data_IF_766137362612
#
_entry.id   IF_766137362612
#
_cell.length_a   1.000
_cell.length_b   1.000
_cell.length_c   1.000
_cell.angle_alpha   90.00
_cell.angle_beta   90.00
_cell.angle_gamma   90.00
#
_symmetry.space_group_name_H-M   'P 1'
#
loop_
_entity.id
_entity.type
_entity.pdbx_description
1 polymer ?
#
# COMPACT_ATOMS: atom_id res chain seq x y z
N UNK A 1 -2.56 -1.21 -1.83
CA UNK A 1 -2.55 -0.02 -2.91
C UNK A 1 -2.67 1.50 -2.79
N UNK A 2 -2.01 2.20 -3.08
CA UNK A 2 -1.95 3.71 -2.21
C UNK A 2 -3.01 4.29 -3.27
N UNK A 3 -4.91 4.56 -2.98
CA UNK A 3 -5.61 4.99 -3.86
C UNK A 3 -5.43 6.73 -4.45
N UNK A 4 -4.95 7.18 -3.61
CA UNK A 4 -4.27 8.56 -4.32
C UNK A 4 -2.70 8.52 -5.63
N UNK A 5 -1.90 7.95 -4.95
CA UNK A 5 -0.88 7.79 -5.96
C UNK A 5 -1.41 7.25 -7.29
N UNK A 6 -2.63 6.11 -7.15
CA UNK A 6 -2.67 4.98 -8.15
C UNK A 6 -3.74 6.07 -8.86
N UNK A 7 -4.49 6.78 -8.48
CA UNK A 7 -5.19 7.74 -9.14
C UNK A 7 -4.19 8.90 -9.77
N UNK A 8 -3.40 9.56 -9.38
CA UNK A 8 -2.16 10.36 -9.81
C UNK A 8 -1.83 9.85 -11.27
N UNK A 9 -1.34 8.46 -11.17
CA UNK A 9 -0.98 7.58 -11.99
C UNK A 9 -1.45 7.99 -13.54
N UNK A 10 -2.98 7.24 -12.88
CA UNK A 10 -4.01 7.06 -14.00
C UNK A 10 -4.18 8.08 -14.70
N UNK A 11 -4.13 9.19 -13.73
CA UNK A 11 -4.68 10.25 -14.40
C UNK A 11 -3.51 11.17 -15.47
N UNK A 12 -2.40 10.71 -14.87
CA UNK A 12 -1.02 10.95 -16.19
C UNK A 12 -0.69 10.37 -17.35
N UNK A 13 -0.92 9.04 -17.10
CA UNK A 13 -1.77 8.06 -18.22
C UNK A 13 -2.72 8.44 -19.32
N UNK A 14 -3.68 8.76 -18.82
CA UNK A 14 -4.61 9.25 -19.67
C UNK A 14 -4.78 10.61 -20.20
N UNK A 15 -3.56 11.41 -19.78
CA UNK A 15 -3.00 12.75 -20.45
C UNK A 15 -2.01 12.30 -21.39
N UNK A 16 -1.02 11.18 -21.33
CA UNK A 16 -0.21 10.91 -22.49
C UNK A 16 -1.08 10.02 -23.59
N UNK A 17 -2.58 9.45 -23.22
CA UNK A 17 -2.75 8.75 -24.26
C UNK A 17 -3.68 10.02 -25.05
N UNK A 18 -4.18 11.12 -24.71
CA UNK A 18 -4.38 12.28 -25.02
C UNK A 18 -3.79 13.06 -26.25
N UNK A 19 -1.97 13.44 -25.24
CA UNK A 19 -1.47 13.88 -26.08
C UNK A 19 -0.94 13.00 -27.43
N UNK A 20 -1.19 11.78 -27.36
CA UNK A 20 -0.79 11.05 -28.17
C UNK A 20 -2.42 10.65 -29.49
N UNK A 21 -3.46 10.75 -29.27
CA UNK A 21 -4.36 10.41 -30.21
C UNK A 21 -5.62 11.61 -29.93
N UNK A 22 -5.07 12.39 -29.46
CA UNK A 22 -5.80 14.42 -29.35
C UNK A 22 -7.18 14.57 -28.97
N UNK A 23 -8.15 13.35 -29.00
CA UNK A 23 -9.14 13.07 -28.70
C UNK A 23 -9.25 12.42 -27.09
N UNK A 24 -9.90 12.77 -26.51
CA UNK A 24 -10.63 12.57 -25.13
C UNK A 24 -11.74 10.70 -25.04
N UNK A 25 -12.06 10.88 -26.73
CA UNK A 25 -12.66 9.51 -26.32
C UNK A 25 -12.10 8.75 -26.84
N UNK A 26 -10.59 8.91 -27.98
CA UNK A 26 -10.01 7.76 -27.91
C UNK A 26 -8.92 7.44 -27.20
N UNK A 27 -8.78 8.28 -26.32
CA UNK A 27 -7.81 8.34 -24.75
C UNK A 27 -8.58 7.66 -24.09
N UNK A 28 -9.35 7.76 -23.79
CA UNK A 28 -10.45 6.48 -22.74
C UNK A 28 -10.54 4.99 -23.40
N UNK A 29 -10.67 5.14 -24.57
CA UNK A 29 -10.54 3.78 -25.28
C UNK A 29 -8.92 3.02 -25.09
N UNK A 30 -8.05 3.93 -25.50
CA UNK A 30 -6.89 3.21 -25.39
C UNK A 30 -6.97 2.72 -24.04
N UNK A 31 -7.18 3.63 -23.06
CA UNK A 31 -7.11 3.08 -21.33
C UNK A 31 -7.23 2.25 -21.29
N UNK A 32 -8.41 1.87 -21.64
CA UNK A 32 -9.62 0.53 -21.57
C UNK A 32 -8.60 -1.09 -22.16
N UNK A 33 -8.52 -1.05 -24.06
CA UNK A 33 -7.50 -1.82 -24.52
C UNK A 33 -6.02 -1.57 -24.84
N UNK A 34 -5.74 -0.40 -24.13
CA UNK A 34 -4.51 -0.26 -24.83
C UNK A 34 -4.06 0.44 -26.49
N UNK A 35 -3.26 1.79 -25.94
CA UNK A 35 -3.08 2.78 -27.66
C UNK A 35 -2.98 1.70 -29.07
N UNK A 36 -2.22 0.61 -28.82
CA UNK A 36 -2.42 -0.26 -29.88
C UNK A 36 -3.08 -0.77 -30.23
N UNK A 37 -4.15 -1.05 -29.39
CA UNK A 37 -5.77 -1.42 -30.10
C UNK A 37 -6.30 -0.28 -31.20
N UNK A 38 -6.50 0.72 -30.45
CA UNK A 38 -6.89 1.92 -30.57
C UNK A 38 -5.87 2.07 -32.29
N UNK A 39 -5.04 2.38 -32.17
CA UNK A 39 -4.07 2.27 -33.26
C UNK A 39 -4.16 1.26 -34.54
N UNK A 40 -4.30 0.10 -34.07
CA UNK A 40 -4.65 -1.19 -35.20
C UNK A 40 -5.87 -1.10 -35.93
N UNK A 41 -6.99 0.02 -34.78
CA UNK A 41 -8.60 0.33 -34.78
C UNK A 41 -8.79 1.18 -36.39
N UNK A 42 -7.54 2.20 -35.84
CA UNK A 42 -7.53 3.47 -36.79
C UNK A 42 -7.15 3.17 -38.15
N UNK A 43 -6.12 2.29 -37.94
CA UNK A 43 -4.73 1.97 -39.43
C UNK A 43 -6.31 1.22 -40.02
N UNK A 44 -7.04 0.29 -39.88
CA UNK A 44 -7.65 -0.98 -40.55
C UNK A 44 -8.81 0.02 -41.29
N UNK A 45 -9.60 1.23 -40.05
CA UNK A 45 -10.83 1.47 -40.83
C UNK A 45 -10.28 3.01 -41.60
N UNK A 46 -9.42 3.49 -41.36
CA UNK A 46 -9.10 5.03 -41.89
C UNK A 46 -9.54 6.20 -40.69
N UNK A 47 -10.27 5.81 -40.06
CA UNK A 47 -10.97 7.09 -39.04
C UNK A 47 -10.01 7.00 -36.93
N UNK A 48 -10.13 8.19 -37.19
CA UNK A 48 -9.18 8.86 -36.01
C UNK A 48 -10.53 9.21 -35.50
N UNK A 49 -11.48 8.74 -35.19
CA UNK A 49 -12.54 9.32 -33.43
C UNK A 49 -13.19 8.06 -33.34
N UNK A 50 -13.80 7.94 -32.20
CA UNK A 50 -14.31 6.87 -31.32
C UNK A 50 -15.59 6.41 -32.07
N UNK A 51 -16.07 7.39 -32.01
CA UNK A 51 -17.69 6.88 -32.45
C UNK A 51 -17.61 6.41 -33.87
N UNK A 52 -16.83 6.62 -34.88
CA UNK A 52 -16.40 6.24 -36.00
C UNK A 52 -15.89 4.75 -36.07
N UNK A 53 -15.08 3.95 -35.15
CA UNK A 53 -14.81 3.09 -34.58
C UNK A 53 -15.29 2.20 -34.23
N UNK A 54 -16.88 2.73 -33.41
CA UNK A 54 -17.78 2.07 -32.67
C UNK A 54 -18.94 1.51 -33.72
N UNK A 55 -19.68 2.23 -34.84
CA UNK A 55 -20.07 2.26 -35.35
C UNK A 55 -19.46 1.06 -36.83
N UNK A 56 -18.38 1.20 -36.90
CA UNK A 56 -17.58 0.18 -37.66
C UNK A 56 -17.59 -1.04 -36.83
N UNK A 57 -17.56 -1.73 -35.44
CA UNK A 57 -17.30 -2.26 -35.06
C UNK A 57 -15.76 -2.62 -34.75
N UNK A 58 -14.79 -1.81 -34.79
CA UNK A 58 -13.57 -1.85 -34.63
C UNK A 58 -13.15 -2.01 -33.57
N UNK A 59 -13.79 -1.61 -32.13
CA UNK A 59 -12.89 -1.83 -31.05
C UNK A 59 -13.39 -3.51 -30.47
N UNK A 60 -12.85 -3.85 -29.55
CA UNK A 60 -13.00 -4.91 -28.35
C UNK A 60 -14.66 -4.30 -28.03
N UNK A 61 -15.41 -5.42 -27.72
CA UNK A 61 -16.82 -5.33 -26.98
C UNK A 61 -17.08 -5.01 -25.67
N UNK A 62 -15.99 -4.78 -24.69
CA UNK A 62 -15.54 -4.81 -24.13
C UNK A 62 -15.40 -2.65 -23.71
N UNK A 63 -14.26 -2.44 -24.67
CA UNK A 63 -14.35 -0.75 -24.75
C UNK A 63 -15.52 -0.01 -25.82
N UNK A 64 -15.90 -0.93 -26.40
CA UNK A 64 -17.09 -0.49 -27.06
C UNK A 64 -18.24 0.49 -26.20
N UNK A 65 -17.99 -0.41 -24.97
CA UNK A 65 -19.18 -0.28 -23.88
C UNK A 65 -18.47 0.96 -22.66
N UNK A 66 -17.06 0.95 -22.77
CA UNK A 66 -16.58 1.76 -21.68
C UNK A 66 -16.68 3.07 -21.70
N UNK A 67 -16.74 3.96 -22.67
CA UNK A 67 -16.48 5.24 -22.87
C UNK A 67 -18.03 5.84 -22.91
N UNK A 68 -19.22 5.12 -23.31
CA UNK A 68 -20.22 5.63 -22.84
C UNK A 68 -20.35 5.50 -22.03
N UNK A 69 -20.11 4.18 -20.95
CA UNK A 69 -20.71 3.79 -19.47
C UNK A 69 -19.83 5.61 -18.60
N UNK A 70 -18.96 5.59 -19.19
CA UNK A 70 -17.96 6.59 -18.52
C UNK A 70 -19.43 8.22 -18.41
N UNK A 71 -19.44 8.16 -19.34
CA UNK A 71 -20.64 9.34 -20.11
C UNK A 71 -21.54 9.07 -19.60
N UNK A 72 -22.55 8.12 -19.55
CA UNK A 72 -23.70 7.87 -18.68
C UNK A 72 -23.13 8.45 -16.93
N UNK A 73 -22.62 7.72 -16.81
CA UNK A 73 -21.96 8.03 -14.60
C UNK A 73 -22.02 9.79 -15.00
N UNK A 74 -21.25 9.72 -15.59
CA UNK A 74 -20.73 11.98 -15.60
C UNK A 74 -22.39 12.45 -15.92
N UNK A 75 -22.91 12.31 -16.77
CA UNK A 75 -24.03 12.51 -16.56
C UNK A 75 -24.90 12.46 -15.78
N UNK A 76 -25.29 11.48 -15.02
CA UNK A 76 -25.54 10.96 -14.08
C UNK A 76 -25.32 11.61 -12.56
N UNK A 77 -24.03 11.60 -12.61
CA UNK A 77 -23.26 12.40 -11.25
C UNK A 77 -23.39 14.15 -11.44
N UNK A 78 -23.78 14.45 -12.80
CA UNK A 78 -23.70 15.95 -12.85
C UNK A 78 -25.00 16.04 -12.03
N UNK A 79 -26.13 15.25 -12.79
CA UNK A 79 -27.76 16.01 -12.75
C UNK A 79 -28.52 14.43 -11.57
N UNK A 80 -27.89 14.79 -10.50
CA UNK A 80 -28.14 13.32 -9.16
C UNK A 80 -30.04 13.42 -9.29
N UNK A 81 -30.61 14.59 -9.04
CA UNK A 81 -31.74 14.74 -8.79
C UNK A 81 -32.51 13.67 -9.83
N UNK A 82 -32.39 13.63 -11.30
CA UNK A 82 -32.96 13.05 -12.45
C UNK A 82 -32.94 11.80 -12.09
N UNK A 83 -32.19 11.59 -11.94
CA UNK A 83 -31.47 9.95 -11.72
C UNK A 83 -32.15 9.52 -9.99
N UNK A 84 -32.28 10.14 -9.01
CA UNK A 84 -33.18 9.65 -8.07
C UNK A 84 -31.50 9.85 -6.98
N UNK A 85 -30.62 10.47 -6.93
CA UNK A 85 -29.28 10.02 -7.12
C UNK A 85 -29.12 11.01 -5.16
N UNK A 86 -29.71 11.51 -5.01
CA UNK A 86 -29.86 12.68 -4.29
C UNK A 86 -29.53 12.09 -2.66
N UNK A 87 -29.61 11.08 -2.58
CA UNK A 87 -29.38 10.18 -0.77
C UNK A 87 -28.09 9.59 -0.76
N UNK A 88 -26.97 9.79 -1.43
CA UNK A 88 -25.92 8.65 -2.00
C UNK A 88 -24.55 9.39 -0.39
N UNK A 89 -24.61 8.88 0.23
CA UNK A 89 -23.53 9.06 1.61
C UNK A 89 -22.67 8.45 0.97
N UNK A 90 -21.48 9.68 1.20
CA UNK A 90 -19.75 9.36 0.85
C UNK A 90 -19.21 9.06 2.37
N UNK A 91 -18.23 8.08 2.42
CA UNK A 91 -17.62 8.25 2.91
C UNK A 91 -16.54 9.32 3.72
N UNK A 92 -16.19 9.53 4.89
CA UNK A 92 -15.57 10.73 5.18
C UNK A 92 -13.79 10.59 4.34
N UNK A 93 -13.52 11.61 4.06
CA UNK A 93 -11.73 11.91 3.70
C UNK A 93 -10.83 11.30 5.07
N UNK A 94 -10.53 10.26 4.43
CA UNK A 94 -8.61 9.69 5.39
C UNK A 94 -7.94 11.13 5.76
N UNK A 95 -8.13 11.32 6.97
CA UNK A 95 -7.64 12.57 7.52
C UNK A 95 -6.05 11.86 8.29
N UNK A 96 -5.29 12.40 7.94
CA UNK A 96 -3.87 12.34 8.00
C UNK A 96 -2.60 13.85 7.90
N UNK A 97 -1.75 13.68 8.57
CA UNK A 97 -0.60 14.52 8.36
C UNK A 97 0.56 13.60 7.84
N UNK A 98 1.39 14.37 7.24
CA UNK A 98 2.75 13.86 6.96
C UNK A 98 4.24 14.07 7.41
N UNK A 99 4.79 13.51 7.59
CA UNK A 99 5.97 13.60 8.10
C UNK A 99 7.47 13.11 6.69
N UNK A 100 8.29 13.96 7.39
CA UNK A 100 9.45 13.97 5.60
C UNK A 100 10.68 13.06 6.93
N UNK A 101 10.76 11.79 6.28
CA UNK A 101 11.93 11.17 7.16
C UNK A 101 13.27 11.07 6.22
N UNK A 102 14.31 11.61 6.75
CA UNK A 102 15.99 11.96 6.31
C UNK A 102 16.54 10.29 6.31
N UNK A 103 15.95 9.62 6.81
CA UNK A 103 17.21 8.09 6.53
C UNK A 103 15.94 7.28 6.66
N UNK A 104 16.27 5.69 6.37
CA UNK A 104 15.38 4.73 6.29
C UNK A 104 14.96 4.56 7.66
N UNK A 105 13.83 4.21 8.00
CA UNK A 105 13.14 4.41 9.07
C UNK A 105 12.40 3.32 9.09
N UNK A 106 12.09 2.42 11.10
CA UNK A 106 11.26 1.43 10.84
C UNK A 106 9.74 1.99 11.16
N UNK A 107 8.43 1.47 10.63
CA UNK A 107 7.76 2.09 11.28
C UNK A 107 6.96 1.94 12.39
N UNK A 108 7.41 0.62 13.33
CA UNK A 108 7.35 0.70 14.82
C UNK A 108 8.29 1.77 15.41
N UNK A 109 9.36 2.54 14.85
CA UNK A 109 9.95 3.42 15.65
C UNK A 109 8.66 5.06 15.70
N UNK A 110 8.11 5.21 14.18
CA UNK A 110 7.01 5.91 14.02
C UNK A 110 5.83 5.99 14.68
N UNK A 111 5.52 4.56 15.09
CA UNK A 111 3.98 4.29 15.83
C UNK A 111 4.24 4.84 17.06
N UNK A 112 5.67 4.22 17.79
CA UNK A 112 6.12 5.14 19.25
C UNK A 112 6.12 6.12 18.91
N UNK A 113 6.45 7.42 17.96
CA UNK A 113 6.68 8.34 17.96
C UNK A 113 5.09 9.21 18.22
N UNK A 114 4.22 8.15 17.51
CA UNK A 114 2.82 9.21 17.16
C UNK A 114 2.11 8.77 18.65
N UNK A 115 2.51 7.63 19.62
CA UNK A 115 1.58 7.19 20.68
C UNK A 115 0.77 6.38 19.83
N UNK A 116 0.66 5.46 18.67
CA UNK A 116 -0.42 4.82 17.70
C UNK A 116 -0.08 3.44 17.72
N UNK A 117 -0.43 2.55 17.79
CA UNK A 117 -0.40 1.16 17.12
C UNK A 117 -0.04 0.91 15.60
N UNK A 118 1.27 0.05 15.39
CA UNK A 118 1.28 0.15 13.93
C UNK A 118 0.12 -0.28 13.17
N UNK A 119 -0.80 -0.81 13.25
CA UNK A 119 -1.52 -0.96 12.35
C UNK A 119 -2.27 0.58 11.95
N UNK A 120 -2.54 1.83 12.76
CA UNK A 120 -2.53 3.11 12.58
C UNK A 120 -2.08 3.90 11.64
N UNK A 121 -1.00 4.10 11.64
CA UNK A 121 0.27 4.37 10.78
C UNK A 121 0.36 3.24 9.58
N UNK A 122 0.43 1.91 9.69
CA UNK A 122 0.47 1.44 8.20
C UNK A 122 -0.61 1.34 7.29
N UNK A 123 -1.98 1.53 7.96
CA UNK A 123 -2.88 1.52 7.66
C UNK A 123 -3.15 3.54 6.90
N UNK A 124 -2.88 4.25 7.14
CA UNK A 124 -2.28 5.33 6.39
C UNK A 124 -1.52 5.75 4.90
N UNK A 125 -0.04 3.91 5.51
CA UNK A 125 0.60 3.90 4.39
C UNK A 125 -0.06 3.06 3.48
N UNK A 126 -0.27 2.78 2.75
CA UNK A 126 -0.80 1.77 1.92
C UNK A 126 0.37 1.60 0.81
N UNK A 127 1.29 2.77 0.40
CA UNK A 127 2.67 2.60 -0.50
C UNK A 127 3.05 1.92 -0.01
N UNK A 128 3.52 1.84 1.19
CA UNK A 128 4.65 1.15 1.65
C UNK A 128 4.38 -0.25 2.31
N UNK A 129 4.83 -1.45 1.38
CA UNK A 129 4.38 -2.79 1.27
C UNK A 129 5.20 -3.38 2.16
N UNK A 130 6.86 -3.00 2.77
CA UNK A 130 7.13 -3.30 3.95
C UNK A 130 7.26 -2.63 5.82
N UNK A 131 7.83 -3.11 6.73
CA UNK A 131 7.54 -2.20 7.81
C UNK A 131 8.99 -0.73 7.92
N UNK A 132 9.69 -0.77 7.05
CA UNK A 132 10.56 0.19 6.73
C UNK A 132 10.48 1.26 5.78
N UNK A 133 10.12 2.50 6.24
CA UNK A 133 9.83 3.93 5.23
C UNK A 133 11.45 4.01 4.43
N UNK A 134 11.71 4.19 3.51
CA UNK A 134 13.07 5.18 3.10
C UNK A 134 13.29 6.11 2.82
N UNK A 135 14.48 6.42 3.01
CA UNK A 135 14.86 7.60 2.95
C UNK A 135 14.07 8.48 2.23
N UNK A 136 14.19 9.88 2.60
CA UNK A 136 13.43 10.82 1.25
C UNK A 136 11.94 10.13 1.61
N UNK A 137 11.38 9.49 2.13
CA UNK A 137 9.78 9.33 1.73
C UNK A 137 9.36 9.82 3.00
N UNK A 138 7.62 10.40 2.52
CA UNK A 138 6.78 11.06 3.27
C UNK A 138 5.90 9.92 3.95
N UNK A 139 5.91 9.79 5.26
CA UNK A 139 5.09 8.62 5.69
C UNK A 139 3.82 9.48 6.70
N UNK A 140 2.67 9.24 6.01
CA UNK A 140 1.58 9.54 6.58
C UNK A 140 1.17 9.02 8.48
N UNK A 141 0.76 10.10 8.58
CA UNK A 141 0.41 9.89 10.90
C UNK A 141 -0.91 10.46 11.07
N UNK A 142 -1.67 9.71 11.85
CA UNK A 142 -2.46 10.67 12.62
C UNK A 142 -2.53 12.17 12.37
N UNK A 143 -3.87 12.29 12.10
CA UNK A 143 -4.00 14.12 12.68
C UNK A 143 -3.21 14.63 13.72
N UNK A 144 -2.70 15.26 13.80
CA UNK A 144 -2.43 16.07 15.23
C UNK A 144 -1.09 15.67 15.64
N UNK A 145 -0.47 14.65 15.52
CA UNK A 145 0.58 13.43 15.73
C UNK A 145 2.15 14.41 14.98
N UNK A 146 1.64 14.97 13.99
CA UNK A 146 3.14 14.93 13.15
C UNK A 146 4.07 15.33 13.88
N UNK A 147 3.94 16.80 14.58
CA UNK A 147 4.82 17.94 15.38
C UNK A 147 5.17 16.71 16.30
N UNK A 148 4.78 16.36 17.12
CA UNK A 148 4.83 15.05 18.31
C UNK A 148 5.80 14.20 18.05
N UNK A 149 5.44 13.54 16.77
CA UNK A 149 6.55 12.46 16.00
C UNK A 149 8.04 12.57 15.68
N UNK A 150 8.04 14.37 14.87
CA UNK A 150 9.34 14.94 14.54
C UNK A 150 10.06 15.05 15.93
N UNK A 151 9.62 16.26 16.49
CA UNK A 151 10.38 16.06 17.59
C UNK A 151 11.25 14.37 18.35
N UNK A 152 10.37 13.41 18.80
CA UNK A 152 10.36 12.36 19.11
C UNK A 152 11.42 11.39 17.80
N UNK A 153 11.47 11.93 16.65
CA UNK A 153 12.41 10.76 15.61
C UNK A 153 13.50 11.51 15.57
N UNK A 154 13.71 12.92 15.92
CA UNK A 154 15.05 13.75 16.60
C UNK A 154 15.84 13.49 17.48
N UNK A 155 15.19 12.49 18.84
CA UNK A 155 16.00 11.90 19.60
C UNK A 155 16.45 10.79 19.11
N UNK A 156 16.17 10.56 18.49
CA UNK A 156 17.10 8.58 17.89
C UNK A 156 17.87 9.08 16.92
N UNK A 157 18.87 8.69 16.85
CA UNK A 157 20.32 8.76 15.52
C UNK A 157 20.08 8.22 14.78
N UNK A 158 20.16 8.59 13.34
CA UNK A 158 19.40 8.08 12.09
C UNK A 158 19.93 6.72 11.88
N UNK A 159 21.09 6.55 11.82
CA UNK A 159 22.01 5.18 12.38
C UNK A 159 21.20 3.77 12.69
N UNK A 160 20.32 4.28 13.81
CA UNK A 160 19.36 3.48 14.94
C UNK A 160 18.13 3.31 14.85
N UNK A 161 17.71 4.55 13.39
CA UNK A 161 16.02 4.15 13.34
C UNK A 161 15.22 2.76 12.63
N UNK A 162 16.33 2.21 12.20
CA UNK A 162 16.34 1.05 11.77
C UNK A 162 15.66 -0.21 13.01
N UNK A 163 16.63 -0.30 14.32
CA UNK A 163 16.24 -1.29 15.08
C UNK A 163 15.18 -0.08 16.26
N UNK A 164 16.35 0.66 16.76
CA UNK A 164 15.67 1.42 17.93
C UNK A 164 14.06 1.65 17.98
N UNK A 165 13.76 1.22 19.25
CA UNK A 165 12.12 1.84 19.87
C UNK A 165 12.16 3.15 20.90
N UNK A 166 11.05 3.57 20.56
CA UNK A 166 10.77 4.66 22.10
C UNK A 166 9.84 4.05 22.75
N UNK A 167 9.69 4.08 24.14
CA UNK A 167 8.90 4.12 25.15
C UNK A 167 8.83 4.86 25.98
N UNK A 168 7.28 5.18 26.08
CA UNK A 168 6.79 6.25 26.68
C UNK A 168 6.41 5.96 27.81
N UNK A 169 7.04 6.56 29.17
CA UNK A 169 7.59 6.23 30.35
C UNK A 169 5.75 6.38 30.83
N UNK A 170 5.34 5.31 31.70
CA UNK A 170 3.73 5.12 32.16
C UNK A 170 3.97 5.28 33.84
N UNK A 171 2.93 5.67 34.31
CA UNK A 171 2.81 5.57 35.82
C UNK A 171 3.18 4.18 36.49
N UNK A 172 4.38 3.81 36.93
CA UNK A 172 4.69 2.29 37.48
C UNK A 172 5.78 1.77 36.38
N UNK A 173 6.11 2.21 35.55
CA UNK A 173 7.33 1.93 35.19
C UNK A 173 8.53 1.79 35.81
N UNK A 174 9.24 0.54 35.34
CA UNK A 174 10.59 0.31 36.49
C UNK A 174 11.63 0.31 35.24
N UNK A 175 13.19 0.54 35.05
CA UNK A 175 13.96 -0.19 34.01
C UNK A 175 13.93 -1.15 33.98
N UNK A 176 13.30 -2.27 34.97
CA UNK A 176 13.69 -3.51 34.84
C UNK A 176 12.16 -4.20 34.54
N UNK A 177 10.92 -3.46 34.48
CA UNK A 177 10.13 -3.82 34.07
C UNK A 177 10.11 -3.76 32.58
N UNK A 178 10.53 -2.33 31.70
CA UNK A 178 10.45 -2.09 30.45
C UNK A 178 11.69 -3.09 29.44
N UNK A 179 12.79 -3.70 30.56
CA UNK A 179 13.79 -4.35 30.01
C UNK A 179 13.40 -5.80 30.06
N UNK A 180 12.47 -6.20 30.70
CA UNK A 180 11.66 -7.35 30.82
C UNK A 180 10.46 -7.11 29.35
N UNK A 181 10.20 -6.16 29.11
CA UNK A 181 9.11 -6.12 28.26
C UNK A 181 9.89 -6.10 26.42
N UNK A 182 11.12 -5.27 26.74
CA UNK A 182 11.76 -5.34 25.00
C UNK A 182 13.01 -6.48 25.35
N UNK A 183 13.01 -7.01 26.04
CA UNK A 183 13.34 -8.32 25.94
C UNK A 183 15.40 -8.06 26.25
N UNK A 184 15.53 -6.89 26.85
CA UNK A 184 17.08 -6.69 26.80
C UNK A 184 17.01 -6.30 28.60
N UNK A 185 18.72 -6.26 29.05
CA UNK A 185 19.20 -5.63 29.98
C UNK A 185 19.21 -4.65 30.61
N UNK A 186 18.21 -4.21 31.95
CA UNK A 186 17.96 -2.94 32.00
C UNK A 186 19.32 -2.07 32.08
N UNK A 187 20.80 -2.28 32.74
CA UNK A 187 22.32 -1.54 32.36
C UNK A 187 22.39 -1.10 30.60
N UNK A 188 21.83 -1.66 29.87
CA UNK A 188 21.88 -1.32 28.30
C UNK A 188 20.67 -0.67 27.98
N UNK A 189 19.84 -0.23 28.88
CA UNK A 189 18.55 0.77 28.73
C UNK A 189 18.88 2.30 28.70
N UNK A 190 20.05 2.06 30.31
CA UNK A 190 20.32 2.51 31.40
C UNK A 190 21.57 3.96 30.60
N UNK A 191 22.68 2.97 29.61
CA UNK A 191 23.36 3.15 29.13
C UNK A 191 23.32 4.30 27.99
N UNK A 192 22.58 4.05 27.26
CA UNK A 192 21.86 4.93 26.35
C UNK A 192 21.07 6.28 26.70
N UNK A 193 20.32 6.13 28.09
CA UNK A 193 19.32 7.10 28.48
C UNK A 193 20.30 7.95 29.46
N UNK A 194 21.11 7.72 29.85
CA UNK A 194 22.18 8.61 30.54
C UNK A 194 21.73 8.37 32.25
N UNK A 195 21.02 7.34 32.33
CA UNK A 195 20.47 6.75 33.86
C UNK A 195 19.35 6.71 34.30
N UNK A 196 18.47 6.65 35.83
CA UNK A 196 17.70 6.34 36.08
C UNK A 196 16.40 7.78 36.13
N UNK A 197 17.64 9.32 35.58
CA UNK A 197 16.89 10.53 35.41
C UNK A 197 15.62 10.39 34.02
N UNK A 198 15.57 9.63 33.73
CA UNK A 198 14.62 9.68 32.66
C UNK A 198 13.36 8.58 32.76
N UNK A 199 13.00 8.38 34.00
CA UNK A 199 11.84 7.42 34.26
C UNK A 199 10.51 7.96 34.86
N UNK A 200 11.26 9.59 34.32
CA UNK A 200 9.82 9.95 34.88
C UNK A 200 8.88 9.89 34.02
N UNK A 201 7.31 9.87 34.81
CA UNK A 201 6.14 9.42 33.99
C UNK A 201 6.35 10.72 33.04
N UNK A 202 5.84 10.36 31.42
CA UNK A 202 6.09 11.07 30.17
C UNK A 202 7.12 11.63 29.56
N UNK A 203 8.17 11.22 30.34
CA UNK A 203 9.32 11.05 29.13
C UNK A 203 9.53 10.34 28.53
N UNK A 204 10.10 10.46 27.33
CA UNK A 204 10.70 9.37 26.30
C UNK A 204 12.11 8.68 26.58
N UNK A 205 11.63 7.49 26.77
CA UNK A 205 13.12 6.38 26.64
C UNK A 205 13.62 6.00 24.99
N UNK A 206 14.59 5.91 24.80
CA UNK A 206 15.03 5.34 23.69
C UNK A 206 15.47 3.68 24.37
N UNK A 207 14.80 2.63 23.53
CA UNK A 207 15.24 1.21 23.60
C UNK A 207 15.84 0.66 22.92
N UNK A 208 17.08 0.40 22.95
CA UNK A 208 18.31 0.22 21.89
C UNK A 208 18.22 -1.77 21.21
N UNK A 209 17.09 -1.76 21.21
CA UNK A 209 16.17 -3.35 21.07
C UNK A 209 16.30 -3.16 19.07
N UNK A 210 16.29 -4.43 19.00
CA UNK A 210 15.86 -4.91 17.06
C UNK A 210 14.57 -5.42 17.57
N UNK A 211 13.49 -5.12 16.42
CA UNK A 211 12.78 -5.27 16.82
C UNK A 211 12.08 -6.71 16.92
N UNK A 212 11.16 -7.33 18.11
CA UNK A 212 10.57 -8.45 18.67
C UNK A 212 9.37 -7.76 18.74
N UNK A 213 8.07 -8.17 17.76
CA UNK A 213 6.78 -8.33 18.11
C UNK A 213 6.59 -8.93 19.68
N UNK A 214 5.89 -7.45 20.59
CA UNK A 214 5.57 -8.37 22.31
C UNK A 214 4.70 -9.60 22.12
N UNK A 215 4.77 -10.72 22.56
CA UNK A 215 4.30 -11.86 22.48
C UNK A 215 2.91 -11.55 23.43
N UNK A 216 1.69 -11.04 22.65
CA UNK A 216 0.75 -11.07 23.33
C UNK A 216 0.36 -11.91 24.03
N UNK A 217 0.20 -11.81 25.12
CA UNK A 217 -0.34 -12.61 26.33
C UNK A 217 -1.59 -13.32 25.85
N UNK A 218 -1.41 -14.98 25.61
CA UNK A 218 -2.46 -15.90 25.08
C UNK A 218 -3.55 -15.58 26.06
N UNK A 219 -4.58 -15.08 25.70
CA UNK A 219 -5.83 -15.64 26.65
C UNK A 219 -5.71 -17.18 27.08
N UNK A 220 -5.75 -16.99 28.58
CA UNK A 220 -5.63 -18.15 29.39
C UNK A 220 -7.34 -19.32 28.60
N UNK A 221 -7.08 -19.35 27.49
CA UNK A 221 -7.95 -20.76 27.35
C UNK A 221 -8.84 -21.45 28.66
N UNK A 222 -9.67 -21.08 29.08
CA UNK A 222 -10.18 -22.30 30.36
C UNK A 222 -10.31 -23.48 29.91
N UNK A 223 -9.53 -24.68 30.27
CA UNK A 223 -9.42 -25.50 29.30
C UNK A 223 -10.76 -26.61 29.29
N UNK A 224 -11.20 -26.59 28.42
CA UNK A 224 -12.49 -27.90 28.82
C UNK A 224 -12.45 -29.29 29.14
N UNK A 225 -12.83 -29.67 29.79
CA UNK A 225 -12.77 -30.86 30.90
C UNK A 225 -12.50 -31.80 29.63
N UNK A 226 -11.85 -32.83 29.69
CA UNK A 226 -11.26 -34.26 28.70
C UNK A 226 -12.16 -34.99 29.69
N UNK A 227 -13.50 -35.35 28.63
CA UNK A 227 -14.40 -36.65 29.02
C UNK A 227 -13.53 -37.78 28.43
N UNK A 228 -12.91 -38.39 28.56
CA UNK A 228 -12.00 -39.82 28.13
C UNK A 228 -13.65 -41.06 27.29
N UNK A 229 -13.82 -41.00 26.20
CA UNK A 229 -14.54 -42.17 25.73
C UNK A 229 -13.57 -43.47 25.34
N UNK A 230 -13.45 -44.28 25.76
CA UNK A 230 -12.45 -45.70 24.63
C UNK A 230 -13.26 -46.18 23.57
N UNK A 231 -12.72 -46.22 22.59
CA UNK A 231 -12.79 -45.99 21.54
C UNK A 231 -11.51 -46.79 20.28
N UNK A 232 -11.28 -48.43 20.77
CA UNK A 232 -10.32 -49.03 19.92
C UNK A 232 -11.08 -49.52 18.84
N UNK A 233 -10.44 -49.16 17.06
CA UNK A 233 -9.65 -49.29 16.03
C UNK A 233 -8.57 -49.66 15.64
N UNK A 234 -7.76 -50.71 15.24
CA UNK A 234 -6.49 -51.56 14.83
C UNK A 234 -7.38 -51.66 12.78
N UNK A 235 -6.25 -50.40 12.65
CA UNK A 235 -6.23 -50.61 10.71
C UNK A 235 -4.59 -50.89 10.33
N UNK A 236 -4.12 -51.84 9.56
CA UNK A 236 -2.80 -51.58 9.17
C UNK A 236 -2.68 -50.95 7.45
N UNK A 237 -1.52 -50.53 7.25
CA UNK A 237 -1.03 -50.41 5.98
C UNK A 237 0.18 -49.75 5.67
N UNK A 238 1.53 -50.52 6.05
CA UNK A 238 2.41 -50.87 4.37
C UNK A 238 2.06 -49.72 3.26
N UNK A 239 2.79 -48.50 2.84
CA UNK A 239 4.39 -49.02 2.10
C UNK A 239 4.79 -48.44 0.89
N UNK A 240 6.08 -48.20 0.58
CA UNK A 240 6.48 -47.10 -0.54
C UNK A 240 6.21 -46.47 -1.51
N UNK A 241 7.12 -45.56 -1.81
CA UNK A 241 7.86 -45.39 -3.00
C UNK A 241 7.31 -44.05 -3.94
N UNK A 242 8.24 -43.39 -4.81
CA UNK A 242 8.63 -43.15 -5.70
C UNK A 242 8.80 -41.75 -6.87
N UNK A 243 9.73 -41.03 -6.50
CA UNK A 243 10.60 -40.41 -7.84
C UNK A 243 9.77 -40.57 -9.18
N UNK A 244 9.79 -39.31 -10.11
CA UNK A 244 10.71 -37.80 -10.42
C UNK A 244 10.52 -37.07 -11.68
N UNK A 245 10.79 -36.02 -11.48
CA UNK A 245 10.93 -35.65 -13.19
C UNK A 245 9.96 -34.75 -13.62
N UNK A 246 10.47 -33.61 -14.53
CA UNK A 246 11.12 -32.72 -14.90
C UNK A 246 10.52 -31.09 -15.67
N UNK A 247 11.67 -30.29 -15.62
CA UNK A 247 10.93 -29.35 -16.18
C UNK A 247 10.73 -28.89 -17.76
N UNK A 248 9.92 -27.83 -18.16
CA UNK A 248 10.49 -27.13 -19.27
C UNK A 248 10.17 -25.64 -19.20
N UNK A 249 11.38 -25.14 -20.17
CA UNK A 249 11.57 -23.20 -20.25
C UNK A 249 11.45 -23.30 -21.71
N UNK A 250 10.53 -22.26 -22.21
CA UNK A 250 10.51 -21.50 -23.44
C UNK A 250 10.93 -19.33 -23.23
N UNK A 251 11.72 -19.54 -24.21
CA UNK A 251 12.11 -18.10 -24.26
C UNK A 251 11.76 -17.73 -25.90
N UNK A 252 12.10 -15.76 -25.89
CA UNK A 252 10.85 -15.11 -26.87
C UNK A 252 11.51 -14.64 -27.78
N UNK A 253 10.54 -13.75 -28.29
CA UNK A 253 10.01 -13.61 -29.68
C UNK A 253 10.92 -11.53 -29.72
N UNK A 254 11.45 -11.20 -30.78
CA UNK A 254 11.92 -10.38 -30.91
C UNK A 254 11.14 -9.40 -31.84
N UNK A 255 11.03 -7.85 -31.74
CA UNK A 255 10.50 -6.86 -32.18
C UNK A 255 11.07 -6.25 -33.46
N UNK A 256 10.43 -6.04 -34.14
CA UNK A 256 11.01 -5.30 -35.69
C UNK A 256 10.15 -3.80 -35.67
N UNK A 257 11.25 -2.35 -35.50
CA UNK A 257 10.63 -1.30 -35.68
C UNK A 257 10.88 -0.83 -37.05
N UNK A 258 9.78 -0.57 -37.59
CA UNK A 258 9.93 0.91 -38.64
C UNK A 258 9.09 2.42 -38.89
N UNK A 259 9.76 3.58 -39.57
CA UNK A 259 10.11 4.17 -39.40
C UNK A 259 8.43 5.39 -39.55
N UNK A 260 8.70 6.80 -39.38
CA UNK A 260 7.46 7.48 -39.31
C UNK A 260 7.78 8.16 -40.62
N UNK A 261 6.90 8.45 -42.08
CA UNK A 261 7.04 9.71 -42.73
C UNK A 261 5.86 10.67 -42.76
N UNK A 262 6.65 12.17 -42.39
CA UNK A 262 6.02 13.13 -42.27
C UNK A 262 5.41 13.14 -43.88
N UNK A 263 3.97 14.00 -44.02
CA UNK A 263 3.98 14.76 -44.77
C UNK A 263 2.66 15.59 -44.60
N UNK A 264 3.19 17.22 -44.87
CA UNK A 264 2.59 18.34 -45.15
C UNK A 264 1.40 18.12 -45.58
N UNK A 265 0.36 18.84 -45.32
CA UNK A 265 -0.41 20.17 -45.88
C UNK A 265 -0.40 21.19 -45.41
N UNK A 266 -0.41 22.33 -45.86
CA UNK A 266 -0.80 23.36 -46.34
C UNK A 266 -2.22 23.71 -47.02
N UNK A 267 -3.06 24.46 -46.19
CA UNK A 267 -4.03 25.12 -46.72
C UNK A 267 -4.70 25.90 -45.65
#
# INVERSE_FOLDING_TARGET
>A
QDPEKSTRAAARHLKDLYNEFGDWYLAMAAYNCGAGAVDKAVERTGYADYWELLKRHALPKETASYVPIILAITIMAKNPRDYGLEDVTFDDPIDYESIHLSSPTNLNLVADATMQPLSAVRDLNPSLIGIIAPAGFEVHVPKGSAEAARAALETVPAENRLAWRLHHVEAGDTLDTIARAYHLPANRIAEVNHGDASLQTGNLLLIPAVYHEPVQPRARVRGRAKTTVAGSYKGKSSSRSGTHIVASRRAPTTSVRRKVSQRNTAD
#
